data_IF_128079783407
#
_entry.id   IF_128079783407
#
_cell.length_a   1.000
_cell.length_b   1.000
_cell.length_c   1.000
_cell.angle_alpha   90.00
_cell.angle_beta   90.00
_cell.angle_gamma   90.00
#
_symmetry.space_group_name_H-M   'P 1'
#
loop_
_entity.id
_entity.type
_entity.pdbx_description
1 polymer ?
#
# COMPACT_ATOMS: atom_id res chain seq x y z
N UNK A 1 -5.37 15.37 23.28
CA UNK A 1 -5.48 14.35 22.76
C UNK A 1 -5.68 14.14 21.31
N UNK A 2 -4.88 13.94 20.65
CA UNK A 2 -5.01 13.20 18.75
C UNK A 2 -6.05 12.76 18.99
N UNK A 3 -6.00 12.04 17.46
CA UNK A 3 -6.91 10.97 17.09
C UNK A 3 -6.18 9.73 17.33
N UNK A 4 -4.85 9.81 16.96
CA UNK A 4 -3.86 8.81 17.15
C UNK A 4 -4.11 8.13 18.40
N UNK A 5 -3.38 8.90 19.12
CA UNK A 5 -3.56 9.12 20.58
C UNK A 5 -4.43 8.02 21.52
N UNK A 6 -5.77 8.38 20.86
CA UNK A 6 -6.89 7.81 21.28
C UNK A 6 -6.82 6.36 20.88
N UNK A 7 -7.08 6.30 19.75
CA UNK A 7 -6.70 4.73 19.20
C UNK A 7 -5.87 3.81 19.91
N UNK A 8 -4.66 4.40 20.34
CA UNK A 8 -3.09 3.53 20.59
C UNK A 8 -3.86 3.36 22.38
N UNK A 9 -4.55 4.26 22.41
CA UNK A 9 -4.88 3.94 24.09
C UNK A 9 -6.25 2.85 23.83
N UNK A 10 -6.75 2.79 23.05
CA UNK A 10 -8.05 1.87 23.11
C UNK A 10 -7.17 0.48 22.65
N UNK A 11 -5.74 0.67 21.76
CA UNK A 11 -5.26 -0.60 21.80
C UNK A 11 -4.62 -1.27 22.24
N UNK A 12 -3.77 -0.53 23.26
CA UNK A 12 -3.02 -1.01 24.48
C UNK A 12 -3.69 -1.53 25.61
N UNK A 13 -4.99 -1.37 25.52
CA UNK A 13 -5.89 -1.55 26.62
C UNK A 13 -5.92 -3.86 26.08
N UNK A 14 -5.69 -4.03 24.79
CA UNK A 14 -5.71 -5.55 24.18
C UNK A 14 -4.69 -6.30 23.84
N UNK A 15 -3.48 -5.40 24.45
CA UNK A 15 -2.14 -5.70 24.50
C UNK A 15 -1.30 -4.53 24.04
N UNK A 16 -0.02 -5.00 24.58
CA UNK A 16 1.47 -4.32 24.48
C UNK A 16 1.80 -4.47 22.57
N UNK A 17 1.74 -5.32 22.34
CA UNK A 17 1.87 -6.04 20.76
C UNK A 17 1.06 -6.06 19.49
N UNK A 18 1.41 -5.03 18.70
CA UNK A 18 0.33 -5.15 17.85
C UNK A 18 1.36 -5.32 16.02
N UNK A 19 0.10 -6.14 15.00
CA UNK A 19 0.23 -5.62 14.00
C UNK A 19 -0.17 -4.90 13.16
N UNK A 20 0.07 -3.63 12.59
CA UNK A 20 -0.89 -2.94 11.88
C UNK A 20 -0.31 -3.05 9.49
N UNK A 21 -1.48 -3.29 9.02
CA UNK A 21 -1.46 -3.59 7.82
C UNK A 21 -2.05 -2.62 6.92
N UNK A 22 -1.11 -2.38 5.84
CA UNK A 22 -1.82 -1.10 4.51
C UNK A 22 -1.15 -1.75 3.34
N UNK A 23 -2.23 -1.51 2.49
CA UNK A 23 -2.21 -2.53 0.79
C UNK A 23 -2.04 -1.53 0.04
N UNK A 24 -1.24 -1.56 -1.12
CA UNK A 24 -1.46 -1.39 -2.53
C UNK A 24 -1.51 -1.91 -3.39
N UNK A 25 -2.39 -1.66 -4.36
CA UNK A 25 -2.47 -2.43 -5.66
C UNK A 25 -1.67 -1.13 -6.91
N UNK A 26 -0.54 -1.66 -7.27
CA UNK A 26 0.42 -0.81 -7.58
C UNK A 26 -0.19 -0.31 -9.37
N UNK A 27 -1.67 -0.66 -9.81
CA UNK A 27 -2.01 -0.56 -10.88
C UNK A 27 -2.11 1.02 -11.34
N UNK A 28 -1.44 2.15 -11.37
CA UNK A 28 -0.72 2.84 -11.89
C UNK A 28 -0.01 4.06 -10.78
N UNK A 29 -0.28 5.33 -11.49
CA UNK A 29 0.77 6.36 -10.51
C UNK A 29 -0.09 6.52 -8.93
N UNK A 30 0.45 6.08 -7.69
CA UNK A 30 0.34 6.60 -6.46
C UNK A 30 0.15 7.94 -6.28
N UNK A 31 -1.30 8.09 -5.85
CA UNK A 31 -1.93 9.02 -5.14
C UNK A 31 -1.76 9.52 -3.77
N UNK A 32 -2.28 10.58 -3.34
CA UNK A 32 -2.59 11.22 -1.99
C UNK A 32 -3.38 10.61 -1.22
N UNK A 33 -4.49 10.09 -1.66
CA UNK A 33 -5.00 8.94 -0.96
C UNK A 33 -4.94 7.76 -0.59
N UNK A 34 -4.02 6.92 -1.59
CA UNK A 34 -3.10 5.71 -1.00
C UNK A 34 -2.11 6.08 -0.27
N UNK A 35 -0.93 7.50 0.22
CA UNK A 35 -0.60 8.11 1.06
C UNK A 35 -0.90 7.88 1.99
N UNK A 36 -2.61 8.57 2.14
CA UNK A 36 -3.21 8.79 3.33
C UNK A 36 -3.71 7.98 4.05
N UNK A 37 -3.83 6.38 3.46
CA UNK A 37 -3.82 5.24 4.02
C UNK A 37 -2.28 4.81 5.23
N UNK A 38 -0.97 5.08 4.38
CA UNK A 38 0.09 4.32 5.23
C UNK A 38 0.62 5.97 6.04
N UNK A 39 0.23 6.77 6.11
CA UNK A 39 0.36 8.28 7.19
C UNK A 39 -0.54 8.01 8.05
N UNK A 40 -1.74 7.30 8.03
CA UNK A 40 -2.74 6.90 8.99
C UNK A 40 -2.19 5.74 9.88
N UNK A 41 -1.57 4.61 9.34
CA UNK A 41 -0.95 3.53 9.79
C UNK A 41 -0.10 3.65 10.76
N UNK A 42 1.11 4.81 10.40
CA UNK A 42 2.00 5.21 10.36
C UNK A 42 1.90 6.12 11.72
N UNK A 43 0.83 6.99 11.87
CA UNK A 43 0.76 7.73 12.85
C UNK A 43 0.20 6.93 14.14
N UNK A 44 -0.72 5.95 13.68
CA UNK A 44 -1.16 5.22 14.80
C UNK A 44 0.05 4.40 15.40
N UNK A 45 1.27 3.49 14.74
CA UNK A 45 2.12 3.45 14.86
C UNK A 45 3.40 4.02 15.79
N UNK A 46 3.34 5.16 15.25
CA UNK A 46 4.03 6.15 16.63
C UNK A 46 3.57 6.61 17.70
N UNK A 47 2.41 6.71 17.62
CA UNK A 47 1.62 6.71 19.19
C UNK A 47 1.47 5.67 19.69
N UNK A 48 1.70 4.36 19.39
CA UNK A 48 1.77 3.26 20.38
C UNK A 48 2.99 2.99 21.14
N UNK A 49 4.06 3.40 19.69
CA UNK A 49 5.95 3.38 20.15
C UNK A 49 5.94 4.73 21.36
N UNK A 50 5.64 5.31 21.25
CA UNK A 50 5.55 6.71 22.26
C UNK A 50 5.47 6.14 23.83
N UNK A 51 3.85 5.26 23.67
CA UNK A 51 3.30 4.53 24.91
C UNK A 51 3.81 3.40 25.16
N UNK A 52 5.09 3.02 24.82
CA UNK A 52 5.65 1.73 25.34
C UNK A 52 5.64 0.12 24.20
N UNK A 53 4.09 0.13 23.15
CA UNK A 53 4.21 -0.08 22.89
C UNK A 53 4.89 -0.97 21.68
N UNK A 54 5.24 -2.39 21.28
CA UNK A 54 5.80 -2.58 20.59
C UNK A 54 4.91 -3.11 19.04
N UNK A 55 5.18 -2.29 18.01
CA UNK A 55 4.43 -2.59 16.82
C UNK A 55 5.39 -2.88 15.62
N UNK A 56 4.67 -4.30 14.79
CA UNK A 56 5.22 -4.22 13.61
C UNK A 56 4.56 -3.60 12.27
N UNK A 57 4.86 -3.01 11.53
CA UNK A 57 4.18 -2.42 10.29
C UNK A 57 4.09 -3.24 9.33
N UNK A 58 3.07 -3.50 8.35
CA UNK A 58 3.29 -4.25 6.77
C UNK A 58 2.75 -3.27 6.42
N UNK A 59 3.82 -3.09 5.18
CA UNK A 59 3.52 -2.49 3.82
C UNK A 59 3.16 -3.97 2.73
N UNK A 60 2.21 -4.04 2.14
CA UNK A 60 1.59 -5.32 1.38
C UNK A 60 1.34 -4.46 0.00
N UNK A 61 2.21 -5.03 -0.95
CA UNK A 61 2.33 -4.74 -2.68
C UNK A 61 1.23 -5.91 -3.25
N UNK A 62 0.10 -5.56 -3.52
CA UNK A 62 -0.68 -6.39 -4.33
C UNK A 62 -0.10 -6.68 -5.63
N UNK A 63 0.64 -7.22 -5.87
CA UNK A 63 1.25 -7.19 -7.67
C UNK A 63 0.75 -8.69 -7.88
N UNK A 64 0.30 -8.99 -7.54
CA UNK A 64 -0.34 -10.32 -8.27
C UNK A 64 -1.99 -10.22 -8.87
N UNK A 65 -2.59 -8.52 -8.48
CA UNK A 65 -4.00 -8.31 -8.93
C UNK A 65 -3.82 -8.41 -10.12
N UNK A 66 -4.88 -8.31 -11.36
CA UNK A 66 -5.07 -8.60 -12.49
C UNK A 66 -4.91 -6.92 -12.68
N UNK A 67 -4.49 -6.48 -13.96
CA UNK A 67 -4.56 -5.35 -15.06
C UNK A 67 -6.15 -5.04 -15.12
N UNK A 68 -7.16 -4.38 -14.83
CA UNK A 68 -8.93 -4.62 -14.96
C UNK A 68 -9.10 -4.18 -16.00
N UNK A 69 -8.04 -2.86 -17.02
CA UNK A 69 -8.52 -1.86 -17.86
C UNK A 69 -6.93 -1.66 -18.30
N UNK A 70 -7.09 -1.53 -19.61
CA UNK A 70 -6.03 -0.63 -20.38
C UNK A 70 -6.52 1.10 -19.61
N UNK A 71 -5.56 1.17 -19.11
CA UNK A 71 -6.06 3.35 -18.71
C UNK A 71 -5.43 3.73 -19.61
N UNK A 72 -5.76 5.51 -19.57
CA UNK A 72 -5.59 5.99 -20.67
C UNK A 72 -3.97 6.33 -20.64
N UNK A 73 -3.23 6.69 -19.68
CA UNK A 73 -1.71 6.67 -19.79
C UNK A 73 -1.15 5.30 -20.21
N UNK A 74 -1.78 4.24 -20.63
CA UNK A 74 -1.06 3.16 -21.18
C UNK A 74 -1.20 3.05 -22.95
N UNK A 75 -0.05 2.56 -23.35
CA UNK A 75 -0.19 2.67 -24.60
C UNK A 75 -1.14 1.50 -24.95
N UNK A 76 -1.89 1.65 -26.39
CA UNK A 76 -2.62 0.70 -26.86
C UNK A 76 -2.21 -0.96 -26.78
N UNK A 77 -1.38 -1.04 -27.22
CA UNK A 77 -0.36 -2.52 -26.71
C UNK A 77 -1.08 -3.11 -25.94
N UNK A 78 -1.30 -2.39 -24.83
CA UNK A 78 -1.26 -3.01 -23.01
C UNK A 78 -2.90 -3.59 -23.08
N UNK A 79 -3.64 -3.62 -24.33
CA UNK A 79 -4.69 -4.06 -24.13
C UNK A 79 -4.84 -5.98 -24.13
N UNK A 80 -3.82 -6.55 -24.67
CA UNK A 80 -3.71 -7.57 -24.54
C UNK A 80 -3.22 -8.34 -23.43
N UNK A 81 -2.48 -7.42 -22.40
CA UNK A 81 -2.04 -7.51 -21.23
C UNK A 81 -3.53 -7.80 -19.52
N UNK A 82 -4.63 -7.03 -20.04
CA UNK A 82 -6.09 -7.07 -19.61
C UNK A 82 -6.34 -8.61 -18.85
N UNK A 83 -6.21 -8.44 -17.71
CA UNK A 83 -6.71 -9.76 -16.93
C UNK A 83 -5.23 -10.34 -16.25
N UNK A 84 -3.98 -9.63 -16.94
CA UNK A 84 -2.90 -10.52 -16.18
C UNK A 84 -2.67 -9.89 -15.14
N UNK A 85 -1.81 -10.89 -13.97
CA UNK A 85 -1.13 -10.38 -12.78
C UNK A 85 -0.10 -8.83 -13.24
N UNK A 86 -0.15 -7.92 -12.53
CA UNK A 86 0.71 -6.95 -12.59
C UNK A 86 2.04 -7.21 -12.84
N UNK A 87 2.39 -7.84 -11.48
CA UNK A 87 3.81 -8.54 -11.61
C UNK A 87 4.39 -9.07 -12.47
N UNK A 88 3.65 -9.88 -14.00
CA UNK A 88 3.92 -10.57 -15.08
C UNK A 88 3.76 -9.58 -16.24
N UNK A 89 3.26 -8.16 -16.34
CA UNK A 89 3.42 -7.20 -17.37
C UNK A 89 4.38 -6.49 -17.53
N UNK A 90 4.73 -6.39 -18.96
CA UNK A 90 6.12 -5.39 -19.19
C UNK A 90 5.72 -4.75 -18.35
N UNK A 91 7.09 -3.57 -17.85
CA UNK A 91 7.08 -2.29 -17.67
C UNK A 91 6.78 -1.58 -18.79
N UNK A 92 6.14 -0.39 -18.31
CA UNK A 92 5.76 0.71 -19.60
C UNK A 92 6.71 1.78 -19.76
N UNK A 93 7.57 1.98 -19.06
CA UNK A 93 9.33 2.70 -19.74
C UNK A 93 9.88 1.93 -19.87
N UNK A 94 10.26 0.30 -20.20
CA UNK A 94 11.28 -1.16 -20.25
C UNK A 94 11.98 -0.69 -19.38
N UNK A 95 11.95 0.23 -18.19
CA UNK A 95 13.26 0.45 -16.95
C UNK A 95 13.35 -0.80 -15.68
N UNK A 96 11.67 -0.67 -15.50
CA UNK A 96 11.99 -1.86 -14.62
C UNK A 96 11.38 -3.11 -14.50
N UNK A 97 11.27 -4.02 -13.74
CA UNK A 97 11.52 -5.35 -13.43
C UNK A 97 10.30 -5.90 -14.57
N UNK A 98 8.77 -5.01 -13.92
CA UNK A 98 7.95 -6.01 -14.85
C UNK A 98 6.49 -4.37 -13.75
N UNK A 99 5.33 -4.36 -14.60
CA UNK A 99 4.40 -2.88 -14.44
C UNK A 99 4.12 -2.79 -12.93
N UNK A 100 4.32 -3.66 -12.08
CA UNK A 100 4.00 -3.48 -10.69
C UNK A 100 5.24 -2.95 -9.88
N UNK A 101 6.61 -2.98 -10.66
CA UNK A 101 7.79 -2.20 -9.79
C UNK A 101 8.01 -0.48 -10.24
N UNK A 102 7.19 -0.68 -11.43
CA UNK A 102 7.17 0.69 -12.17
C UNK A 102 6.35 1.96 -11.14
N UNK A 103 5.33 1.18 -10.52
CA UNK A 103 4.17 2.11 -9.47
C UNK A 103 4.66 2.10 -8.27
#
# INVERSE_FOLDING_TARGET
MHWADKVAEELLRRGDKHRIATGITPSGHIHLGNLREMLTADAVRRALEDRGGKVKIIYIADTFDPLRKRYPFLPAEYDKYVGMPLSRIPCPCGEHKNYAEHF
#
